data_IF_737393470271
#
_entry.id   IF_737393470271
#
_cell.length_a   1.000
_cell.length_b   1.000
_cell.length_c   1.000
_cell.angle_alpha   90.00
_cell.angle_beta   90.00
_cell.angle_gamma   90.00
#
_symmetry.space_group_name_H-M   'P 1'
#
loop_
_entity.id
_entity.type
_entity.pdbx_description
1 polymer ?
#
# COMPACT_ATOMS: atom_id res chain seq x y z
N UNK A 1 -4.68 -13.17 17.05
CA UNK A 1 -3.92 -14.26 15.92
C UNK A 1 -2.20 -13.33 15.92
N UNK A 2 -1.62 -14.30 16.38
CA UNK A 2 0.10 -13.83 16.61
C UNK A 2 0.43 -13.41 15.43
N UNK A 3 0.96 -11.98 15.03
CA UNK A 3 1.02 -11.86 13.76
C UNK A 3 2.86 -11.74 13.84
N UNK A 4 3.20 -13.11 13.28
CA UNK A 4 4.58 -13.96 13.06
C UNK A 4 5.48 -13.57 11.92
N UNK A 5 6.19 -12.96 11.82
CA UNK A 5 7.57 -12.32 10.85
C UNK A 5 7.72 -14.12 9.98
N UNK A 6 7.55 -13.84 8.96
CA UNK A 6 7.78 -14.93 7.63
C UNK A 6 9.32 -15.41 8.45
N UNK A 7 9.32 -16.81 8.25
CA UNK A 7 10.53 -17.67 8.82
C UNK A 7 11.46 -17.55 7.50
N UNK A 8 12.23 -16.97 7.37
CA UNK A 8 13.70 -16.81 5.91
C UNK A 8 14.34 -15.81 6.35
N UNK A 9 15.63 -15.80 5.78
CA UNK A 9 16.78 -15.01 5.91
C UNK A 9 16.22 -13.37 5.65
N UNK A 10 16.93 -13.22 7.26
CA UNK A 10 16.25 -12.08 8.08
C UNK A 10 17.18 -10.57 7.45
N UNK A 11 16.65 -10.64 5.87
CA UNK A 11 17.68 -8.89 5.84
C UNK A 11 16.44 -7.56 5.65
N UNK A 12 15.56 -7.87 6.41
CA UNK A 12 14.80 -6.60 6.32
C UNK A 12 13.28 -6.52 6.71
N UNK A 13 12.79 -7.79 6.98
CA UNK A 13 11.52 -7.99 7.56
C UNK A 13 11.41 -7.37 9.30
N UNK A 14 10.46 -6.62 9.75
CA UNK A 14 10.42 -6.44 10.83
C UNK A 14 8.74 -5.96 11.08
N UNK A 15 8.80 -6.44 12.53
CA UNK A 15 6.85 -6.19 13.13
C UNK A 15 6.92 -4.63 13.21
N UNK A 16 6.12 -3.87 12.59
CA UNK A 16 5.53 -2.50 12.41
C UNK A 16 4.16 -2.59 13.04
N UNK A 17 4.12 -1.50 13.88
CA UNK A 17 2.69 -0.96 15.06
C UNK A 17 2.91 0.19 14.45
N UNK A 18 1.56 0.27 13.57
CA UNK A 18 0.59 1.66 13.00
C UNK A 18 -0.21 1.54 14.10
N UNK A 19 -0.23 3.42 14.25
CA UNK A 19 -1.46 4.15 14.67
C UNK A 19 -1.95 4.54 13.90
N UNK A 20 -3.15 4.10 13.40
CA UNK A 20 -3.89 5.05 12.22
C UNK A 20 -5.70 5.14 12.55
N UNK A 21 -5.72 6.15 11.86
CA UNK A 21 -7.33 6.79 12.28
C UNK A 21 -7.68 8.03 13.36
N UNK A 22 -6.22 8.95 13.38
CA UNK A 22 -6.59 10.19 14.44
C UNK A 22 -6.68 9.68 15.93
N UNK A 23 -8.11 10.65 15.77
CA UNK A 23 -8.98 9.88 17.39
C UNK A 23 -9.26 8.45 18.08
N UNK A 24 -9.38 7.55 16.32
CA UNK A 24 -9.82 5.92 16.90
C UNK A 24 -8.60 5.04 17.79
N UNK A 25 -7.57 5.72 17.45
CA UNK A 25 -6.35 5.32 18.24
C UNK A 25 -6.07 3.87 17.75
N UNK A 26 -6.23 3.32 16.44
CA UNK A 26 -6.20 1.88 16.03
C UNK A 26 -4.92 1.49 15.98
N UNK A 27 -4.73 0.54 16.07
CA UNK A 27 -3.13 -0.31 16.23
C UNK A 27 -3.63 -1.54 15.56
N UNK A 28 -2.96 -1.12 14.46
CA UNK A 28 -2.23 -2.26 13.49
C UNK A 28 -0.83 -2.89 13.52
N UNK A 29 -1.14 -4.37 13.21
CA UNK A 29 0.37 -4.84 13.76
C UNK A 29 0.74 -5.69 12.84
N UNK A 30 1.86 -5.53 11.87
CA UNK A 30 1.93 -6.15 10.51
C UNK A 30 3.20 -6.33 10.28
N UNK A 31 3.88 -7.60 9.86
CA UNK A 31 5.20 -7.87 9.63
C UNK A 31 5.39 -7.27 8.41
N UNK A 32 6.12 -6.44 8.41
CA UNK A 32 6.93 -4.89 6.76
C UNK A 32 8.36 -5.68 6.28
N UNK A 33 7.75 -5.55 4.79
CA UNK A 33 9.42 -5.13 4.25
C UNK A 33 9.73 -3.97 3.65
N UNK A 34 10.73 -2.91 3.97
CA UNK A 34 10.73 -1.66 3.36
C UNK A 34 10.82 -2.14 2.36
N UNK A 35 10.39 -1.72 0.72
CA UNK A 35 11.04 -1.65 -0.63
C UNK A 35 11.76 -0.85 -1.10
N UNK A 36 13.23 -1.01 -1.73
CA UNK A 36 13.82 -0.11 -2.12
C UNK A 36 13.16 0.35 -3.79
N UNK A 37 12.84 1.47 -3.03
CA UNK A 37 12.18 2.13 -4.52
C UNK A 37 12.97 2.40 -5.68
N UNK A 38 12.77 1.98 -6.92
CA UNK A 38 13.21 2.57 -8.11
C UNK A 38 13.43 4.49 -8.18
N UNK A 39 14.51 5.31 -8.43
CA UNK A 39 14.53 6.36 -7.85
C UNK A 39 13.38 6.92 -9.63
N UNK A 40 13.47 6.35 -10.50
CA UNK A 40 12.41 7.07 -11.74
C UNK A 40 10.77 6.93 -11.02
N UNK A 41 10.63 5.65 -10.15
CA UNK A 41 9.12 5.85 -9.31
C UNK A 41 8.98 7.03 -8.01
N UNK A 42 10.01 7.74 -7.69
CA UNK A 42 9.96 8.28 -6.48
C UNK A 42 8.46 9.32 -6.94
N UNK A 43 9.13 9.64 -8.04
CA UNK A 43 7.81 11.49 -8.12
C UNK A 43 6.46 10.78 -8.51
N UNK A 44 6.15 9.74 -8.89
CA UNK A 44 4.77 8.63 -9.07
C UNK A 44 4.50 8.63 -7.82
N UNK A 45 5.38 8.09 -6.41
CA UNK A 45 5.07 7.88 -5.04
C UNK A 45 4.83 8.67 -4.19
N UNK A 46 5.12 9.56 -4.30
CA UNK A 46 5.04 11.24 -4.09
C UNK A 46 3.62 11.35 -4.28
N UNK A 47 3.34 11.85 -6.03
CA UNK A 47 1.44 12.47 -6.36
C UNK A 47 0.75 11.37 -5.48
N UNK A 48 1.36 10.10 -5.67
CA UNK A 48 0.07 8.91 -4.34
C UNK A 48 -0.31 9.54 -3.12
N UNK A 49 1.02 9.87 -2.42
CA UNK A 49 1.11 10.23 -0.99
C UNK A 49 0.36 11.26 -0.99
N UNK A 50 0.52 12.02 -1.74
CA UNK A 50 -0.03 13.41 -1.72
C UNK A 50 -1.68 13.42 -2.14
N UNK A 51 -2.10 12.26 -2.73
CA UNK A 51 -3.83 11.69 -3.11
C UNK A 51 -3.93 12.98 -4.01
N UNK A 52 -3.21 13.14 -5.19
CA UNK A 52 -3.37 13.85 -6.49
C UNK A 52 -4.32 12.99 -7.16
N UNK A 53 -4.69 11.76 -6.89
CA UNK A 53 -5.58 10.80 -7.63
C UNK A 53 -7.12 11.29 -7.10
N UNK A 54 -7.24 11.83 -5.91
CA UNK A 54 -8.59 12.30 -5.63
C UNK A 54 -8.96 13.79 -6.06
N UNK A 55 -10.03 14.35 -5.98
CA UNK A 55 -11.05 15.35 -6.07
C UNK A 55 -10.89 16.55 -4.38
N UNK A 56 -10.73 15.83 -3.51
CA UNK A 56 -10.73 16.19 -2.35
C UNK A 56 -9.32 15.16 -1.27
N UNK A 57 -9.39 15.88 -0.08
CA UNK A 57 -8.39 15.35 0.99
C UNK A 57 -9.09 13.67 1.13
N UNK A 58 -8.48 12.93 0.99
CA UNK A 58 -9.12 11.38 1.92
C UNK A 58 -9.53 11.63 3.61
N UNK A 59 -9.66 13.17 4.18
CA UNK A 59 -10.08 12.97 5.37
C UNK A 59 -11.30 12.54 5.20
N UNK A 60 -11.22 11.79 6.74
CA UNK A 60 -12.84 10.44 7.16
C UNK A 60 -12.98 10.09 5.70
N UNK A 61 -11.83 9.36 5.07
CA UNK A 61 -12.39 8.33 3.46
C UNK A 61 -13.34 7.42 3.95
N UNK A 62 -13.58 7.13 5.16
CA UNK A 62 -14.07 6.02 6.01
C UNK A 62 -15.86 6.35 6.33
N UNK A 63 -16.02 8.05 6.04
CA UNK A 63 -17.12 7.93 6.30
C UNK A 63 -17.82 8.99 5.32
N UNK A 64 -17.17 8.84 4.41
CA UNK A 64 -17.94 8.99 2.71
C UNK A 64 -18.32 8.66 1.87
N UNK A 65 -19.74 9.11 1.58
CA UNK A 65 -20.53 8.31 0.88
C UNK A 65 -20.23 7.22 -0.14
N UNK A 66 -21.01 6.04 -0.51
CA UNK A 66 -19.99 5.11 -1.53
C UNK A 66 -20.37 5.48 -2.54
N UNK A 67 -20.54 6.61 -3.39
CA UNK A 67 -20.38 7.26 -4.33
C UNK A 67 -19.02 7.62 -4.56
N UNK A 68 -19.11 8.73 -3.47
CA UNK A 68 -17.54 9.18 -3.51
C UNK A 68 -16.81 8.60 -2.79
N UNK A 69 -16.69 7.73 -2.48
CA UNK A 69 -15.79 6.44 -2.20
C UNK A 69 -15.28 5.77 -3.32
N UNK A 70 -16.07 5.42 -4.22
CA UNK A 70 -16.25 4.98 -5.68
C UNK A 70 -15.32 5.69 -6.45
N UNK A 71 -15.88 7.13 -6.47
CA UNK A 71 -14.77 7.59 -7.40
C UNK A 71 -13.48 8.12 -6.99
N UNK A 72 -12.87 7.79 -5.47
CA UNK A 72 -11.49 8.08 -4.90
C UNK A 72 -11.35 6.75 -5.86
N UNK A 73 -11.68 5.47 -5.44
CA UNK A 73 -11.66 4.18 -5.78
C UNK A 73 -11.04 4.06 -7.13
N UNK A 74 -11.91 4.78 -8.15
CA UNK A 74 -11.85 4.82 -9.71
C UNK A 74 -10.37 5.77 -10.09
N UNK A 75 -10.39 6.90 -9.68
CA UNK A 75 -9.16 7.75 -9.79
C UNK A 75 -7.97 6.75 -9.14
N UNK A 76 -7.79 6.40 -7.72
CA UNK A 76 -6.82 5.58 -7.68
C UNK A 76 -6.12 4.55 -8.32
N UNK A 77 -7.69 3.55 -8.80
CA UNK A 77 -6.98 3.08 -10.23
C UNK A 77 -6.56 3.02 -11.26
N UNK A 78 -6.52 4.88 -11.27
CA UNK A 78 -6.96 5.16 -12.93
C UNK A 78 -5.03 5.86 -12.70
N UNK A 79 -4.95 6.38 -11.70
CA UNK A 79 -3.75 6.63 -11.20
C UNK A 79 -2.70 5.48 -11.42
N UNK A 80 -2.75 4.16 -10.99
CA UNK A 80 -1.99 2.94 -11.00
C UNK A 80 -1.84 2.60 -12.20
N UNK A 81 -2.38 2.97 -12.89
CA UNK A 81 -2.72 1.57 -14.30
C UNK A 81 -1.51 2.98 -15.33
N UNK A 82 -1.79 4.46 -15.22
CA UNK A 82 -0.61 5.19 -15.69
C UNK A 82 0.53 5.31 -15.43
N UNK A 83 1.18 4.40 -14.24
CA UNK A 83 2.44 3.92 -13.99
C UNK A 83 2.68 2.52 -14.12
N UNK A 84 1.53 1.89 -14.86
CA UNK A 84 1.38 0.78 -14.97
C UNK A 84 1.64 -0.95 -14.14
N UNK A 85 0.61 -0.21 -13.30
CA UNK A 85 0.75 -0.97 -11.67
C UNK A 85 -1.08 -1.01 -11.76
N UNK A 86 -1.05 -2.50 -10.90
CA UNK A 86 -2.29 -3.01 -10.84
C UNK A 86 -2.62 -2.99 -9.27
N UNK A 87 -4.73 -3.21 -9.08
CA UNK A 87 -4.68 -3.23 -7.58
C UNK A 87 -5.59 -3.95 -7.92
N UNK A 88 -6.14 -5.39 -7.33
CA UNK A 88 -7.18 -5.95 -7.40
C UNK A 88 -8.02 -5.36 -6.68
N UNK A 89 -9.05 -6.18 -6.72
CA UNK A 89 -10.86 -5.30 -6.22
C UNK A 89 -10.78 -5.82 -4.74
N UNK A 90 -9.91 -7.13 -4.51
CA UNK A 90 -9.71 -7.21 -2.83
C UNK A 90 -8.39 -6.28 -2.52
N UNK A 91 -7.49 -6.05 -3.06
CA UNK A 91 -6.60 -5.28 -2.02
C UNK A 91 -6.65 -3.99 -2.01
N UNK A 92 -7.83 -3.65 -3.37
CA UNK A 92 -8.49 -2.17 -3.41
C UNK A 92 -9.39 -1.73 -2.44
N UNK A 93 -10.04 -3.08 -1.69
CA UNK A 93 -10.67 -3.11 -0.45
C UNK A 93 -10.08 -2.32 0.95
N UNK A 94 -9.09 -2.62 0.61
CA UNK A 94 -8.34 -1.95 2.00
C UNK A 94 -7.18 -0.41 1.80
N UNK A 95 -7.98 -0.02 0.64
CA UNK A 95 -7.21 1.25 0.71
C UNK A 95 -8.42 2.28 1.42
N UNK A 96 -7.34 2.92 2.11
CA UNK A 96 -7.58 3.94 3.35
C UNK A 96 -6.63 5.05 3.48
N UNK A 97 -6.97 6.28 4.07
CA UNK A 97 -6.72 7.56 4.02
C UNK A 97 -5.20 7.30 4.44
N UNK A 98 -4.57 6.48 5.02
CA UNK A 98 -2.90 6.30 5.32
C UNK A 98 -2.24 5.26 4.40
N UNK A 99 -2.95 4.14 3.58
CA UNK A 99 -2.35 2.95 3.03
C UNK A 99 -2.94 2.90 1.94
N UNK A 100 -2.21 2.40 0.65
CA UNK A 100 -2.51 3.04 -1.20
C UNK A 100 -2.38 1.28 -1.13
N UNK A 101 -3.00 0.83 -1.42
CA UNK A 101 -2.57 -0.87 -1.83
C UNK A 101 -2.52 -1.15 -3.40
N UNK A 102 -1.32 -1.74 -3.51
CA UNK A 102 -0.53 -2.23 -5.06
C UNK A 102 -0.73 -3.83 -5.16
N UNK A 103 -0.96 -4.91 -5.50
CA UNK A 103 -0.75 -6.36 -6.08
C UNK A 103 0.55 -6.33 -5.96
N UNK A 104 1.09 -7.26 -5.02
CA UNK A 104 2.22 -8.00 -4.62
C UNK A 104 2.32 -8.86 -6.29
N UNK A 105 2.17 -8.31 -7.50
CA UNK A 105 2.58 -9.36 -8.35
C UNK A 105 4.52 -9.22 -8.47
N UNK A 106 4.81 -10.16 -9.65
CA UNK A 106 5.81 -9.84 -10.08
C UNK A 106 5.82 -8.62 -11.19
N UNK A 107 4.89 -8.21 -12.03
CA UNK A 107 4.87 -7.25 -12.49
C UNK A 107 5.30 -5.70 -11.68
N UNK A 108 3.93 -5.58 -10.71
CA UNK A 108 4.53 -4.23 -9.96
C UNK A 108 5.56 -3.98 -9.10
N UNK A 109 6.16 -5.41 -8.60
CA UNK A 109 7.95 -5.39 -7.95
C UNK A 109 8.90 -4.95 -9.12
N UNK A 110 8.28 -5.53 -10.51
CA UNK A 110 9.81 -4.91 -11.00
C UNK A 110 9.65 -3.32 -11.63
N UNK A 111 8.39 -2.67 -11.45
CA UNK A 111 7.94 -1.61 -12.02
C UNK A 111 8.73 -0.45 -10.42
N UNK A 112 8.09 -0.97 -9.36
CA UNK A 112 8.25 -0.33 -7.96
C UNK A 112 9.16 -0.36 -7.84
N UNK A 113 10.59 -1.69 -7.42
CA UNK A 113 11.21 -1.84 -7.18
C UNK A 113 13.05 -2.47 -8.00
N UNK A 114 12.02 -2.97 -9.16
CA UNK A 114 12.95 -3.53 -10.09
C UNK A 114 13.27 -5.19 -10.11
N UNK A 115 14.77 -5.67 -10.24
CA UNK A 115 15.07 -7.23 -10.06
C UNK A 115 15.66 -7.29 -8.50
N UNK A 116 15.48 -6.55 -7.55
CA UNK A 116 16.19 -6.19 -6.40
C UNK A 116 15.50 -7.30 -5.26
N UNK A 117 14.49 -7.86 -5.51
CA UNK A 117 13.56 -7.98 -4.55
C UNK A 117 12.34 -9.54 -5.00
N UNK A 118 13.02 -11.40 -4.81
CA UNK A 118 12.42 -11.88 -5.06
C UNK A 118 11.22 -12.02 -4.46
N UNK A 119 9.98 -11.89 -4.89
CA UNK A 119 8.34 -12.27 -4.14
C UNK A 119 8.18 -14.13 -4.05
N UNK A 120 8.99 -14.49 -5.33
CA UNK A 120 9.07 -15.83 -5.47
C UNK A 120 9.52 -16.41 -4.28
N UNK A 121 10.56 -16.25 -3.38
CA UNK A 121 11.52 -16.64 -2.47
C UNK A 121 10.42 -16.08 -0.81
N UNK A 122 9.62 -15.36 -1.32
CA UNK A 122 8.83 -14.92 0.04
C UNK A 122 7.33 -16.28 0.37
N UNK A 123 7.43 -17.17 0.77
CA UNK A 123 6.20 -18.10 1.43
C UNK A 123 5.40 -17.32 2.28
N UNK A 124 4.66 -16.65 1.83
CA UNK A 124 3.66 -16.27 3.26
C UNK A 124 2.79 -16.99 3.09
N UNK A 125 1.98 -17.45 3.88
CA UNK A 125 0.47 -17.66 4.02
C UNK A 125 -0.31 -16.66 4.23
N UNK A 126 -1.35 -16.72 3.06
CA UNK A 126 -2.61 -15.62 2.71
C UNK A 126 -1.78 -14.21 2.03
N UNK A 127 -0.86 -14.54 1.18
CA UNK A 127 -0.49 -13.76 0.33
C UNK A 127 0.47 -12.08 0.95
N UNK A 128 0.71 -11.47 -0.26
CA UNK A 128 1.55 -10.04 0.48
C UNK A 128 0.64 -9.27 -0.41
N UNK A 129 0.81 -7.83 -0.09
CA UNK A 129 -0.02 -6.84 -0.37
C UNK A 129 1.42 -5.62 -0.26
N UNK A 130 1.55 -5.00 -1.88
CA UNK A 130 2.01 -3.79 -1.10
C UNK A 130 1.23 -2.61 -0.72
N UNK A 131 1.88 -1.74 0.28
CA UNK A 131 1.49 -0.53 0.56
C UNK A 131 2.25 0.47 0.13
N UNK A 132 1.40 1.90 -0.71
CA UNK A 132 2.60 2.90 -0.66
C UNK A 132 1.49 3.66 0.78
N UNK A 133 2.24 4.16 1.28
CA UNK A 133 2.32 5.03 2.56
C UNK A 133 2.61 6.05 2.33
N UNK A 134 1.40 7.13 2.88
CA UNK A 134 0.85 8.30 2.82
C UNK A 134 1.54 9.11 4.18
N UNK A 135 1.13 10.63 4.06
CA UNK A 135 2.07 11.35 4.85
C UNK A 135 1.31 11.00 6.61
N UNK A 136 -0.34 10.76 6.37
CA UNK A 136 -1.22 10.41 7.35
C UNK A 136 -0.51 9.15 7.84
N UNK A 137 0.35 8.63 7.93
CA UNK A 137 1.02 7.31 8.56
C UNK A 137 2.62 7.78 9.46
N UNK A 138 1.85 8.29 10.54
CA UNK A 138 3.40 8.43 11.60
C UNK A 138 3.92 7.28 11.78
#
# INVERSE_FOLDING_TARGET
STVTVPNGNTDGWRLATQSCGGFSCDEFQAAVLPLPVRPEMRRFLETVAEEEFSPAPLDYFNMMDAADAAAVKKGYLSCLHRAGLSCSEHNLSLLTQALYPVDATAENMKILAGNCTELAAMKVPGGLTIFIVGQNCD
#
